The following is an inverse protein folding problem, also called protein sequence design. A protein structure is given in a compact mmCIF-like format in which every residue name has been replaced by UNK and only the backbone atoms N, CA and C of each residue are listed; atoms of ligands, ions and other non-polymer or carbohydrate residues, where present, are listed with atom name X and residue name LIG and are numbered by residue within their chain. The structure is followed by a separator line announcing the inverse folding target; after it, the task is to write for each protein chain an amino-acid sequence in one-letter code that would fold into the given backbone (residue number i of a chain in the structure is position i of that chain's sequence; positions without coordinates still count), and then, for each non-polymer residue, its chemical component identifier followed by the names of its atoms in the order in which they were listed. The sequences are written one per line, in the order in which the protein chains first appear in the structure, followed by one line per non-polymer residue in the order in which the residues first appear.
data_IF_798732662654
#
_entry.id   IF_798732662654
#
_cell.length_a   1.000
_cell.length_b   1.000
_cell.length_c   1.000
_cell.angle_alpha   90.00
_cell.angle_beta   90.00
_cell.angle_gamma   90.00
#
_symmetry.space_group_name_H-M   'P 1'
#
loop_
_entity.id
_entity.type
_entity.pdbx_description
1 polymer ?
#
# COMPACT_ATOMS: atom_id res chain seq x y z
N UNK A 1 0.11 27.29 -89.71
CA UNK A 1 -0.66 27.62 -88.48
C UNK A 1 -0.67 26.21 -87.81
N UNK A 2 0.83 25.45 -87.39
CA UNK A 2 0.70 24.24 -86.65
C UNK A 2 1.62 23.97 -85.20
N UNK A 3 1.43 24.74 -84.77
CA UNK A 3 2.14 24.73 -83.38
C UNK A 3 1.25 24.24 -82.19
N UNK A 4 0.01 24.27 -82.03
CA UNK A 4 -1.04 23.86 -80.82
C UNK A 4 -1.05 22.86 -81.00
N UNK A 5 -0.98 21.68 -81.24
CA UNK A 5 -1.29 20.24 -81.38
C UNK A 5 0.14 19.52 -80.70
N UNK A 6 0.80 20.10 -79.98
CA UNK A 6 2.07 19.54 -79.21
C UNK A 6 1.56 19.57 -77.82
N UNK A 7 1.38 20.87 -78.06
CA UNK A 7 1.29 21.41 -76.62
C UNK A 7 0.06 20.33 -75.72
N UNK A 8 -1.15 20.06 -76.23
CA UNK A 8 -1.90 19.23 -75.60
C UNK A 8 -1.98 17.79 -75.61
N UNK A 9 -1.30 17.00 -75.86
CA UNK A 9 -0.56 16.06 -75.56
C UNK A 9 0.41 15.74 -74.15
N UNK A 10 0.96 17.17 -73.98
CA UNK A 10 1.97 16.65 -72.88
C UNK A 10 1.29 17.15 -72.04
N UNK A 11 -0.23 17.90 -71.99
CA UNK A 11 -0.69 18.01 -70.58
C UNK A 11 -1.78 16.92 -70.65
N UNK A 12 -2.26 16.18 -71.48
CA UNK A 12 -2.99 15.02 -70.81
C UNK A 12 -1.64 14.10 -70.13
N UNK A 13 -0.66 13.56 -70.69
CA UNK A 13 -0.04 12.98 -70.01
C UNK A 13 0.63 13.46 -68.78
N UNK A 14 1.19 14.85 -68.49
CA UNK A 14 1.24 15.33 -67.18
C UNK A 14 0.18 15.28 -66.04
N UNK A 15 -1.18 15.08 -66.87
CA UNK A 15 -2.86 15.51 -65.67
C UNK A 15 -2.42 13.85 -65.32
N UNK A 16 -2.25 13.04 -66.10
CA UNK A 16 -2.33 11.39 -66.23
C UNK A 16 -1.32 11.10 -64.83
N UNK A 17 -0.48 11.46 -64.97
CA UNK A 17 0.70 11.49 -64.10
C UNK A 17 0.54 11.48 -62.72
N UNK A 18 -0.34 13.11 -62.89
CA UNK A 18 -0.39 13.62 -61.39
C UNK A 18 -1.36 12.99 -60.95
N UNK A 19 -2.50 12.12 -61.39
CA UNK A 19 -3.59 11.37 -61.18
C UNK A 19 -3.12 10.22 -60.01
N UNK A 20 -1.89 9.56 -61.25
CA UNK A 20 -1.03 8.43 -60.52
C UNK A 20 -0.76 8.69 -59.17
N UNK A 21 -0.13 9.48 -59.48
CA UNK A 21 0.72 9.96 -58.18
C UNK A 21 -0.16 10.10 -57.06
N UNK A 22 -1.42 11.02 -57.19
CA UNK A 22 -2.37 11.47 -56.03
C UNK A 22 -3.20 10.26 -55.74
N UNK A 23 -3.39 8.95 -56.48
CA UNK A 23 -3.59 7.78 -55.95
C UNK A 23 -2.78 6.99 -55.27
N UNK A 24 -1.66 7.01 -55.58
CA UNK A 24 -1.08 6.50 -54.56
C UNK A 24 -0.70 6.72 -53.17
N UNK A 25 -0.30 8.44 -53.68
CA UNK A 25 -0.49 9.12 -52.01
C UNK A 25 -1.69 8.75 -51.26
N UNK A 26 -2.82 8.71 -51.97
CA UNK A 26 -4.00 8.36 -51.44
C UNK A 26 -4.34 6.76 -50.66
N UNK A 27 -4.11 6.14 -51.50
CA UNK A 27 -3.52 4.52 -51.00
C UNK A 27 -2.58 4.52 -49.57
N UNK A 28 -1.01 5.02 -50.20
CA UNK A 28 -0.31 5.33 -48.64
C UNK A 28 -0.84 6.15 -47.39
N UNK A 29 -1.80 7.41 -47.50
CA UNK A 29 -2.19 8.11 -46.71
C UNK A 29 -3.20 6.60 -45.90
N UNK A 30 -4.32 6.13 -46.33
CA UNK A 30 -4.71 4.94 -45.96
C UNK A 30 -4.37 3.88 -45.35
N UNK A 31 -3.37 3.36 -45.92
CA UNK A 31 -2.36 2.35 -45.13
C UNK A 31 -2.12 3.08 -44.07
N UNK A 32 -1.72 4.03 -43.79
CA UNK A 32 -0.98 4.87 -42.23
C UNK A 32 -1.98 4.72 -41.14
N UNK A 33 -3.33 5.14 -41.81
CA UNK A 33 -4.22 5.24 -40.37
C UNK A 33 -4.53 4.15 -39.90
N UNK A 34 -4.11 2.65 -40.10
CA UNK A 34 -4.43 1.27 -39.87
C UNK A 34 -3.56 0.91 -39.08
N UNK A 35 -2.37 0.85 -38.85
CA UNK A 35 -0.75 0.96 -38.32
C UNK A 35 -1.17 1.83 -36.73
N UNK A 36 -2.36 2.87 -36.69
CA UNK A 36 -2.21 3.16 -35.56
C UNK A 36 -3.33 2.52 -34.59
N UNK A 37 -3.47 1.21 -34.71
CA UNK A 37 -4.34 0.48 -33.85
C UNK A 37 -3.98 0.61 -32.10
N UNK A 38 -4.39 1.20 -31.36
CA UNK A 38 -4.33 0.98 -30.04
C UNK A 38 -3.51 -0.27 -29.75
N UNK A 39 -2.70 -0.29 -28.91
CA UNK A 39 -1.99 -1.64 -28.51
C UNK A 39 -2.67 -1.82 -27.16
N UNK A 40 -3.28 -2.64 -27.06
CA UNK A 40 -4.24 -3.41 -26.29
C UNK A 40 -2.65 -3.45 -25.08
N UNK A 41 -2.44 -3.00 -23.88
CA UNK A 41 -1.71 -3.51 -23.32
C UNK A 41 -2.01 -4.66 -22.50
N UNK A 42 -2.13 -5.78 -23.44
CA UNK A 42 -3.20 -7.09 -22.73
C UNK A 42 -2.09 -7.60 -21.26
N UNK A 43 -2.84 -7.02 -20.08
CA UNK A 43 -2.55 -7.08 -19.02
C UNK A 43 -2.04 -8.89 -18.73
N UNK A 44 -0.90 -9.46 -18.65
CA UNK A 44 -0.76 -10.94 -18.72
C UNK A 44 -1.10 -11.53 -17.87
N UNK A 45 -2.21 -11.05 -16.87
CA UNK A 45 -2.27 -12.09 -15.78
C UNK A 45 -3.86 -11.39 -16.10
N UNK A 46 -5.04 -12.56 -15.72
CA UNK A 46 -6.28 -12.60 -15.10
C UNK A 46 -6.39 -11.57 -14.08
N UNK A 47 -7.65 -10.65 -13.68
CA UNK A 47 -8.08 -10.32 -13.18
C UNK A 47 -8.19 -10.80 -11.53
N UNK A 48 -7.54 -10.30 -11.20
CA UNK A 48 -7.85 -11.01 -8.88
C UNK A 48 -9.38 -10.58 -8.72
N UNK A 49 -9.92 -11.35 -8.25
CA UNK A 49 -11.27 -11.22 -8.07
C UNK A 49 -11.23 -10.19 -6.05
N UNK A 50 -12.01 -9.36 -5.96
CA UNK A 50 -12.22 -9.38 -4.72
C UNK A 50 -13.01 -10.20 -3.71
N UNK A 51 -13.34 -11.27 -3.07
CA UNK A 51 -13.80 -11.88 -2.66
C UNK A 51 -14.49 -11.57 -1.30
N UNK A 52 -13.91 -10.55 -0.55
CA UNK A 52 -14.42 -9.35 0.41
C UNK A 52 -14.05 -8.16 0.68
N UNK A 53 -14.86 -7.26 1.26
CA UNK A 53 -14.51 -5.91 0.84
C UNK A 53 -15.48 -5.74 1.63
N UNK A 54 -14.84 -4.54 3.02
CA UNK A 54 -16.14 -4.05 3.75
C UNK A 54 -15.47 -2.68 4.41
N UNK A 55 -16.59 -1.22 4.68
CA UNK A 55 -15.54 -0.30 5.26
C UNK A 55 -17.05 0.04 5.63
N UNK A 56 -16.88 0.61 7.23
CA UNK A 56 -17.83 1.53 8.03
C UNK A 56 -17.32 2.43 8.55
N UNK A 57 -17.99 3.25 8.84
CA UNK A 57 -17.79 4.49 9.27
C UNK A 57 -18.57 4.69 10.46
N UNK A 58 -18.69 5.21 11.57
CA UNK A 58 -19.22 5.53 12.79
C UNK A 58 -19.36 7.38 12.91
N UNK A 59 -20.56 7.42 13.04
CA UNK A 59 -20.41 9.39 13.82
C UNK A 59 -19.04 9.75 14.83
N UNK A 60 -18.81 8.74 15.32
CA UNK A 60 -17.88 9.48 16.88
C UNK A 60 -16.49 9.38 16.39
N UNK A 61 -16.46 9.27 14.46
CA UNK A 61 -14.92 9.22 14.02
C UNK A 61 -14.30 8.31 13.51
N UNK A 62 -14.67 7.22 14.62
CA UNK A 62 -13.87 5.65 14.61
C UNK A 62 -14.47 4.93 13.13
N UNK A 63 -13.59 4.11 12.61
CA UNK A 63 -14.22 3.40 11.10
C UNK A 63 -13.16 1.86 11.68
N UNK A 64 -14.16 1.06 10.28
CA UNK A 64 -13.46 -0.05 10.34
C UNK A 64 -13.21 -0.72 8.43
N UNK A 65 -12.22 -1.01 8.71
CA UNK A 65 -12.08 -1.33 7.00
C UNK A 65 -11.24 -2.43 6.39
N UNK A 66 -11.89 -3.48 5.70
CA UNK A 66 -11.41 -4.96 5.68
C UNK A 66 -11.86 -5.28 4.36
N UNK A 67 -10.46 -5.74 3.22
CA UNK A 67 -10.41 -6.67 2.11
C UNK A 67 -10.20 -7.93 2.32
N UNK A 68 -10.63 -8.40 1.18
CA UNK A 68 -9.86 -10.06 0.80
C UNK A 68 -9.76 -10.55 -0.63
N UNK A 69 -8.83 -10.56 -0.82
CA UNK A 69 -8.42 -10.86 -2.60
C UNK A 69 -8.29 -12.16 -3.09
N UNK A 70 -8.87 -12.96 -4.51
CA UNK A 70 -8.60 -14.05 -4.59
C UNK A 70 -7.24 -14.95 -4.48
N UNK A 71 -6.04 -14.05 -4.24
CA UNK A 71 -4.56 -13.93 -4.53
C UNK A 71 -4.18 -14.75 -2.79
N UNK A 72 -4.89 -14.54 -2.46
CA UNK A 72 -4.74 -14.63 -0.59
C UNK A 72 -4.34 -13.59 0.17
N UNK A 73 -4.38 -12.33 -0.72
CA UNK A 73 -4.06 -11.25 0.02
C UNK A 73 -5.19 -10.68 0.86
N UNK A 74 -4.85 -10.22 1.67
CA UNK A 74 -6.33 -9.59 3.07
C UNK A 74 -5.33 -8.56 3.79
N UNK A 75 -6.17 -7.10 4.07
CA UNK A 75 -5.97 -6.59 4.90
C UNK A 75 -7.29 -5.97 5.55
N UNK A 76 -7.00 -6.06 7.30
CA UNK A 76 -7.87 -5.49 8.13
C UNK A 76 -7.16 -4.40 8.81
N UNK A 77 -8.06 -3.03 8.90
CA UNK A 77 -8.12 -1.98 9.65
C UNK A 77 -8.64 -1.29 10.98
N UNK A 78 -8.98 -0.75 11.82
CA UNK A 78 -9.91 0.38 12.46
C UNK A 78 -8.95 1.06 13.26
N UNK A 79 -9.56 2.12 12.99
CA UNK A 79 -9.23 3.46 13.76
C UNK A 79 -10.38 3.81 15.12
N UNK A 80 -9.87 4.48 15.85
CA UNK A 80 -10.88 5.61 16.88
C UNK A 80 -9.98 6.47 17.27
N UNK A 81 -10.69 7.40 18.02
CA UNK A 81 -10.51 8.44 18.53
C UNK A 81 -10.55 8.77 19.64
N UNK A 82 -8.88 8.91 20.05
CA UNK A 82 -8.98 9.34 21.44
C UNK A 82 -9.07 10.50 21.59
N UNK A 83 -9.46 10.54 23.74
CA UNK A 83 -9.59 11.94 23.70
C UNK A 83 -9.98 13.07 23.20
N UNK A 84 -11.45 12.74 22.72
CA UNK A 84 -12.48 13.66 21.41
C UNK A 84 -12.98 14.71 22.43
N UNK A 85 -12.63 15.82 21.98
CA UNK A 85 -12.76 17.10 22.12
C UNK A 85 -11.56 17.79 23.54
N UNK A 86 -10.58 17.60 23.57
CA UNK A 86 -9.84 18.05 24.41
C UNK A 86 -8.37 18.52 23.51
N UNK A 87 -7.43 19.03 24.07
CA UNK A 87 -5.82 19.40 24.10
C UNK A 87 -5.16 18.17 23.38
N UNK A 88 -5.83 16.74 24.14
CA UNK A 88 -4.99 15.91 23.69
C UNK A 88 -5.40 14.72 22.72
N UNK A 89 -6.55 15.22 22.20
CA UNK A 89 -7.33 14.50 21.15
C UNK A 89 -6.24 13.53 20.15
N UNK A 90 -6.66 12.53 20.10
CA UNK A 90 -5.55 11.45 19.01
C UNK A 90 -5.90 10.58 17.97
N UNK A 91 -5.88 10.14 16.62
CA UNK A 91 -6.52 9.04 16.72
C UNK A 91 -4.95 7.60 16.52
N UNK A 92 -5.78 6.74 17.49
CA UNK A 92 -5.41 5.57 17.38
C UNK A 92 -5.83 4.60 16.05
N UNK A 93 -4.83 3.74 15.66
CA UNK A 93 -5.30 3.30 14.10
C UNK A 93 -4.51 1.49 14.97
N UNK A 94 -5.52 0.38 14.52
CA UNK A 94 -4.80 -0.73 14.77
C UNK A 94 -5.27 -1.59 13.66
N UNK A 95 -4.21 -2.53 12.54
CA UNK A 95 -4.56 -3.25 11.50
C UNK A 95 -3.34 -4.35 11.52
N UNK A 96 -4.02 -4.97 10.57
CA UNK A 96 -3.12 -6.21 9.74
C UNK A 96 -3.34 -6.55 8.18
N UNK A 97 -1.96 -6.40 7.82
CA UNK A 97 -2.70 -6.67 6.25
C UNK A 97 -0.97 -8.03 6.36
N UNK A 98 -1.95 -9.28 5.29
CA UNK A 98 -1.29 -10.86 5.13
C UNK A 98 -1.36 -10.70 3.74
N UNK A 99 -0.20 -11.71 3.06
CA UNK A 99 -0.06 -12.07 1.78
C UNK A 99 1.08 -13.56 1.49
N UNK A 100 0.71 -13.84 0.82
CA UNK A 100 1.15 -16.05 0.71
C UNK A 100 3.22 -15.11 -0.07
N UNK A 101 4.07 -15.27 0.40
CA UNK A 101 5.16 -14.90 -0.03
C UNK A 101 5.45 -15.88 -1.72
N UNK A 102 6.59 -15.87 -2.58
CA UNK A 102 7.19 -16.72 -3.20
C UNK A 102 7.30 -18.39 -3.02
N UNK A 103 7.50 -18.58 -1.57
CA UNK A 103 7.96 -19.94 -0.73
C UNK A 103 6.60 -20.40 -0.50
N UNK A 104 5.39 -19.72 -0.15
CA UNK A 104 3.89 -20.27 -0.08
C UNK A 104 3.62 -20.15 1.45
N UNK A 105 5.04 -19.37 1.81
CA UNK A 105 4.24 -18.57 3.32
C UNK A 105 3.37 -17.73 3.52
N UNK A 106 2.21 -17.82 4.18
CA UNK A 106 1.24 -16.65 5.16
C UNK A 106 2.57 -15.58 5.86
N UNK A 107 2.77 -14.41 5.22
CA UNK A 107 3.35 -13.35 5.63
C UNK A 107 2.22 -12.62 6.57
N UNK A 108 2.33 -11.99 7.81
CA UNK A 108 0.95 -11.09 8.40
C UNK A 108 1.89 -9.96 9.33
N UNK A 109 1.75 -8.92 9.17
CA UNK A 109 2.04 -7.78 9.59
C UNK A 109 0.78 -7.24 10.72
N UNK A 110 0.98 -7.19 11.82
CA UNK A 110 -0.24 -6.40 12.57
C UNK A 110 0.71 -4.66 13.14
N UNK A 111 0.32 -4.06 12.84
CA UNK A 111 0.53 -2.72 13.57
C UNK A 111 -0.55 -1.84 14.28
N UNK A 112 0.35 -0.75 15.25
CA UNK A 112 -0.66 0.14 15.72
C UNK A 112 0.16 1.46 15.99
N UNK A 113 -0.69 2.17 15.45
CA UNK A 113 0.15 3.81 15.09
C UNK A 113 -1.03 4.31 16.30
N UNK A 114 -0.38 5.18 16.96
CA UNK A 114 -1.10 6.13 18.04
C UNK A 114 -0.01 7.26 18.36
N UNK A 115 0.03 8.12 19.80
CA UNK A 115 0.72 8.99 20.00
C UNK A 115 2.08 8.86 20.18
N UNK A 116 2.26 7.49 20.33
CA UNK A 116 3.83 7.23 20.49
C UNK A 116 4.30 6.22 18.80
N UNK A 117 3.61 6.94 18.19
CA UNK A 117 3.97 6.68 16.69
C UNK A 117 3.13 5.15 15.97
N UNK A 118 4.22 4.71 14.82
CA UNK A 118 4.14 3.59 14.30
C UNK A 118 4.42 2.41 14.92
N UNK A 119 4.10 1.11 14.95
CA UNK A 119 4.80 -0.40 15.66
C UNK A 119 4.08 -1.11 14.64
N UNK A 120 4.65 -1.90 14.07
CA UNK A 120 4.26 -2.74 13.18
C UNK A 120 5.59 -4.28 14.01
N UNK A 121 4.51 -5.51 13.78
CA UNK A 121 4.81 -6.39 14.51
C UNK A 121 4.63 -7.67 12.89
N UNK A 122 5.76 -8.54 13.03
CA UNK A 122 5.66 -9.99 12.21
C UNK A 122 7.11 -10.39 12.03
N UNK A 123 6.67 -11.81 12.25
CA UNK A 123 7.73 -12.71 12.08
C UNK A 123 8.65 -12.06 10.88
N UNK A 124 8.70 -12.04 9.89
CA UNK A 124 9.80 -11.36 9.10
C UNK A 124 10.50 -10.14 9.66
N UNK A 125 10.07 -9.44 10.15
CA UNK A 125 10.16 -8.03 10.40
C UNK A 125 11.63 -7.98 11.51
N UNK A 126 12.60 -7.26 11.32
CA UNK A 126 13.98 -7.42 12.52
C UNK A 126 13.74 -6.88 13.62
N UNK A 127 13.58 -7.74 14.61
CA UNK A 127 12.89 -8.07 16.05
C UNK A 127 14.29 -7.33 16.88
N UNK A 128 13.64 -6.97 17.91
CA UNK A 128 14.88 -6.10 18.61
C UNK A 128 15.13 -7.32 20.03
N UNK A 129 16.63 -7.47 19.95
CA UNK A 129 17.53 -8.33 20.63
C UNK A 129 16.36 -8.55 21.97
N UNK A 130 16.46 -9.87 22.43
CA UNK A 130 15.48 -9.86 23.31
C UNK A 130 16.36 -8.98 24.99
N UNK A 131 16.03 -8.88 25.63
CA UNK A 131 15.99 -8.36 27.26
C UNK A 131 17.51 -9.13 27.55
N UNK A 132 18.16 -8.69 27.99
CA UNK A 132 19.70 -9.96 28.67
C UNK A 132 19.19 -10.61 30.04
N UNK A 133 19.39 -11.58 30.36
CA UNK A 133 19.08 -12.78 31.20
C UNK A 133 19.23 -11.57 32.59
N UNK A 134 20.31 -10.87 32.81
CA UNK A 134 20.47 -9.82 33.97
C UNK A 134 19.46 -9.35 34.63
N UNK A 135 18.93 -8.42 33.66
CA UNK A 135 17.82 -7.97 33.50
C UNK A 135 16.30 -8.60 34.07
N UNK A 136 16.30 -9.49 33.66
CA UNK A 136 15.25 -10.56 33.87
C UNK A 136 15.32 -11.33 35.33
N UNK A 137 16.79 -11.15 35.73
CA UNK A 137 16.98 -11.69 36.90
C UNK A 137 16.81 -10.49 37.91
N UNK A 138 17.38 -9.14 37.49
CA UNK A 138 16.92 -8.40 38.08
C UNK A 138 15.57 -8.14 38.96
N UNK A 139 14.52 -8.28 37.68
CA UNK A 139 13.14 -7.95 37.80
C UNK A 139 12.59 -9.46 38.87
N UNK A 140 13.07 -10.42 38.70
CA UNK A 140 12.75 -11.55 39.50
C UNK A 140 13.05 -11.20 40.96
N UNK A 141 14.61 -10.50 41.02
CA UNK A 141 14.89 -10.77 42.43
C UNK A 141 14.52 -9.25 43.35
N UNK A 142 14.21 -8.37 42.55
CA UNK A 142 13.17 -7.31 42.98
C UNK A 142 12.02 -7.48 43.13
N UNK A 143 10.90 -8.48 42.56
CA UNK A 143 9.36 -8.97 42.77
C UNK A 143 9.38 -9.95 44.09
N UNK A 144 10.83 -10.74 43.97
CA UNK A 144 10.43 -11.23 45.02
C UNK A 144 10.96 -11.15 46.41
N UNK A 145 12.06 -9.77 46.56
CA UNK A 145 11.87 -9.08 47.81
C UNK A 145 10.67 -8.50 47.93
N UNK A 146 10.10 -7.72 46.81
CA UNK A 146 8.92 -6.80 47.60
C UNK A 146 7.90 -8.29 47.76
N UNK A 147 7.93 -8.84 47.24
CA UNK A 147 6.46 -10.26 47.91
C UNK A 147 7.19 -10.32 49.30
N UNK A 148 8.38 -10.50 49.68
CA UNK A 148 8.84 -11.06 51.14
C UNK A 148 9.08 -9.80 52.10
N UNK A 149 9.07 -8.71 51.42
CA UNK A 149 8.28 -7.52 52.87
C UNK A 149 6.90 -7.22 53.26
N UNK A 150 6.38 -6.84 54.28
CA UNK A 150 5.30 -7.02 54.76
C UNK A 150 4.73 -5.53 54.36
N UNK A 151 3.33 -5.06 54.09
CA UNK A 151 2.57 -4.20 53.87
C UNK A 151 3.57 -2.60 54.38
N UNK A 152 3.58 -3.02 55.83
CA UNK A 152 4.06 -1.62 56.30
C UNK A 152 5.58 -1.64 55.85
N UNK A 153 6.36 -2.41 55.43
CA UNK A 153 7.91 -2.23 55.02
C UNK A 153 7.84 -1.53 53.85
N UNK A 154 7.03 -2.21 52.97
CA UNK A 154 6.91 -1.35 51.38
C UNK A 154 6.36 -0.08 51.33
N UNK A 155 5.56 0.49 52.52
CA UNK A 155 5.30 1.68 52.31
C UNK A 155 6.10 2.48 52.69
N UNK A 156 7.02 1.97 53.87
CA UNK A 156 8.00 2.92 54.51
C UNK A 156 9.31 3.09 53.40
N UNK A 157 9.04 1.93 52.25
CA UNK A 157 9.92 1.92 50.95
C UNK A 157 9.87 3.01 50.33
N UNK A 158 8.37 2.94 50.01
CA UNK A 158 7.97 4.03 48.59
C UNK A 158 7.78 5.41 49.19
N UNK A 159 7.54 6.10 50.53
CA UNK A 159 7.52 6.70 51.32
C UNK A 159 9.08 7.64 51.50
N UNK A 160 9.95 6.58 51.39
CA UNK A 160 11.29 7.18 51.46
C UNK A 160 11.92 7.30 53.04
N UNK A 161 10.82 7.01 53.74
CA UNK A 161 11.43 6.97 55.10
C UNK A 161 12.46 5.78 55.53
N UNK A 162 13.12 5.15 54.54
CA UNK A 162 14.09 3.96 55.19
C UNK A 162 15.16 4.92 55.91
N UNK A 163 15.14 4.50 56.90
CA UNK A 163 15.96 5.30 58.09
C UNK A 163 17.19 3.64 58.21
N UNK A 164 17.96 3.79 57.33
CA UNK A 164 18.43 2.58 57.44
C UNK A 164 19.85 2.75 58.71
N UNK A 165 19.79 1.87 59.89
CA UNK A 165 20.44 1.70 61.31
C UNK A 165 21.88 1.41 60.93
#
# INVERSE_FOLDING_TARGET
MHWRAVASEEAIVKDAIICYYLQILLVVAFAALTAAAPQSLQATQPPVPILRAETNHNLDGSYNFQYETGNQISASEQGAVKNQGTDAESLAVQGSFSYVDLDGNQITVNYVADENGFRADGAHLPQAPPVPPEIQEALAKNAAEEARLSPQELEALYSGRYIGN
#
